data_IF_044988489394
#
_entry.id   IF_044988489394
#
_cell.length_a   1.000
_cell.length_b   1.000
_cell.length_c   1.000
_cell.angle_alpha   90.00
_cell.angle_beta   90.00
_cell.angle_gamma   90.00
#
_symmetry.space_group_name_H-M   'P 1'
#
loop_
_entity.id
_entity.type
_entity.pdbx_description
1 polymer ?
#
# COMPACT_ATOMS: atom_id res chain seq x y z
N UNK A 1 8.86 -4.38 -17.59
CA UNK A 1 7.51 -3.47 -17.28
C UNK A 1 7.70 -2.31 -16.95
N UNK A 2 6.54 -1.28 -17.79
CA UNK A 2 6.91 0.14 -17.40
C UNK A 2 6.52 0.34 -15.93
N UNK A 3 7.01 1.74 -16.04
CA UNK A 3 6.63 2.07 -14.44
C UNK A 3 5.18 2.45 -14.19
N UNK A 4 4.21 2.87 -15.39
CA UNK A 4 3.05 2.47 -15.33
C UNK A 4 2.37 1.19 -15.03
N UNK A 5 2.58 0.17 -15.63
CA UNK A 5 2.27 -1.22 -15.72
C UNK A 5 2.78 -1.79 -14.36
N UNK A 6 3.86 -1.28 -13.94
CA UNK A 6 3.98 -1.91 -12.54
C UNK A 6 3.60 -1.16 -11.42
N UNK A 7 3.23 -0.08 -11.92
CA UNK A 7 2.51 0.93 -10.40
C UNK A 7 1.06 0.13 -10.54
N UNK A 8 0.60 -0.08 -11.83
CA UNK A 8 -0.76 -0.60 -11.40
C UNK A 8 -0.73 -2.75 -10.66
N UNK A 9 0.24 -3.14 -11.55
CA UNK A 9 0.24 -3.92 -10.51
C UNK A 9 0.51 -4.65 -9.12
N UNK A 10 1.30 -2.79 -8.59
CA UNK A 10 1.45 -2.60 -7.06
C UNK A 10 0.00 -2.79 -6.47
N UNK A 11 -0.55 -2.08 -6.91
CA UNK A 11 -2.19 -1.35 -6.47
C UNK A 11 -2.78 -3.15 -6.48
N UNK A 12 -2.63 -3.77 -7.30
CA UNK A 12 -3.75 -5.05 -7.47
C UNK A 12 -3.02 -5.94 -6.51
N UNK A 13 -1.39 -5.83 -5.97
CA UNK A 13 -1.32 -6.64 -5.00
C UNK A 13 -1.94 -5.95 -3.47
N UNK A 14 -1.93 -4.48 -3.58
CA UNK A 14 -2.32 -3.79 -2.04
C UNK A 14 -3.29 -4.00 -1.76
N UNK A 15 -4.39 -3.90 -2.99
CA UNK A 15 -5.59 -4.57 -2.73
C UNK A 15 -6.04 -5.96 -2.14
N UNK A 16 -5.04 -6.88 -2.13
CA UNK A 16 -4.88 -8.12 -1.70
C UNK A 16 -4.38 -8.00 0.09
N UNK A 17 -4.07 -7.27 0.35
CA UNK A 17 -3.81 -6.85 1.71
C UNK A 17 -5.00 -5.91 2.91
N UNK A 18 -5.40 -6.96 3.73
CA UNK A 18 -6.15 -6.51 4.54
C UNK A 18 -5.98 -6.60 6.12
N UNK A 19 -6.37 -5.36 6.91
CA UNK A 19 -6.26 -5.32 7.61
C UNK A 19 -7.33 -6.42 8.65
N UNK A 20 -6.29 -7.05 9.62
CA UNK A 20 -6.91 -7.99 10.13
C UNK A 20 -8.42 -7.42 11.08
N UNK A 21 -8.34 -6.44 11.35
CA UNK A 21 -9.79 -5.91 11.72
C UNK A 21 -11.10 -5.29 10.99
N UNK A 22 -10.51 -5.07 9.79
CA UNK A 22 -11.48 -4.56 8.85
C UNK A 22 -11.45 -5.54 8.12
N UNK A 23 -13.29 -5.63 6.99
CA UNK A 23 -12.85 -6.58 6.13
C UNK A 23 -12.77 -5.47 4.60
N UNK A 24 -12.14 -4.88 4.27
CA UNK A 24 -11.70 -3.92 3.63
C UNK A 24 -9.85 -3.94 3.20
N UNK A 25 -9.77 -3.80 2.05
CA UNK A 25 -8.34 -4.27 1.69
C UNK A 25 -7.72 -2.21 2.19
N UNK A 26 -6.52 -2.41 2.35
CA UNK A 26 -5.86 -1.30 2.62
C UNK A 26 -5.46 -0.39 1.47
N UNK A 27 -5.99 -0.37 -0.10
CA UNK A 27 -5.60 0.34 -0.55
C UNK A 27 -7.51 1.57 -0.47
N UNK A 28 -8.02 0.44 -0.32
CA UNK A 28 -9.98 0.81 -0.96
C UNK A 28 -10.08 1.73 0.94
N UNK A 29 -9.29 1.37 1.82
CA UNK A 29 -9.37 2.09 3.12
C UNK A 29 -8.73 3.23 3.04
N UNK A 30 -8.12 3.36 2.16
CA UNK A 30 -7.49 4.86 2.32
C UNK A 30 -5.70 4.65 2.78
N UNK A 31 -5.54 4.08 2.98
CA UNK A 31 -3.81 4.08 3.94
C UNK A 31 -3.06 4.24 3.41
N UNK A 32 -2.98 4.17 1.75
CA UNK A 32 -1.83 4.18 0.85
C UNK A 32 -2.24 5.66 0.11
N UNK A 33 -0.74 6.06 0.27
CA UNK A 33 -1.09 7.64 0.67
C UNK A 33 0.00 8.01 -0.87
N UNK A 34 1.25 7.35 -1.16
CA UNK A 34 2.38 7.82 -2.24
C UNK A 34 2.64 6.27 -2.25
N UNK A 35 2.80 5.95 -4.14
CA UNK A 35 3.68 5.18 -4.40
C UNK A 35 4.27 5.53 -5.56
N UNK A 36 5.89 5.49 -4.95
CA UNK A 36 7.06 5.52 -5.93
C UNK A 36 7.95 4.75 -6.87
N UNK A 37 7.76 4.93 -7.52
CA UNK A 37 8.80 3.45 -8.66
C UNK A 37 9.83 4.51 -9.38
N UNK A 38 10.99 3.91 -8.84
CA UNK A 38 12.17 4.56 -9.44
C UNK A 38 13.29 3.58 -9.75
N UNK A 39 13.91 3.21 -11.20
CA UNK A 39 14.43 2.66 -11.44
C UNK A 39 15.96 2.11 -10.42
N UNK A 40 15.93 0.90 -10.60
CA UNK A 40 17.76 0.24 -10.01
C UNK A 40 18.35 0.57 -10.40
N UNK A 41 19.41 1.45 -9.83
CA UNK A 41 20.97 2.25 -10.42
C UNK A 41 21.48 0.69 -10.99
N UNK A 42 21.57 -0.49 -10.41
CA UNK A 42 22.69 -1.43 -10.10
C UNK A 42 22.33 -2.32 -10.93
N UNK A 43 20.48 -2.66 -11.76
CA UNK A 43 20.14 -3.92 -12.06
C UNK A 43 19.15 -3.28 -12.94
N UNK A 44 19.72 -3.39 -14.23
CA UNK A 44 18.09 -2.50 -15.40
C UNK A 44 17.42 -3.51 -15.38
N UNK A 45 16.45 -2.68 -15.82
CA UNK A 45 15.08 -3.43 -15.58
C UNK A 45 14.58 -3.65 -14.36
N UNK A 46 15.06 -3.73 -13.37
CA UNK A 46 14.84 -3.74 -11.83
C UNK A 46 13.90 -2.31 -11.63
N UNK A 47 13.35 -2.32 -10.54
CA UNK A 47 12.82 -1.09 -10.12
C UNK A 47 12.82 -1.07 -8.41
N UNK A 48 13.08 -0.02 -7.69
CA UNK A 48 13.15 0.09 -6.43
C UNK A 48 11.81 0.75 -6.02
N UNK A 49 10.50 0.31 -4.95
CA UNK A 49 9.81 1.01 -4.61
C UNK A 49 9.68 1.53 -3.19
N UNK A 50 8.66 2.77 -3.05
CA UNK A 50 8.79 3.14 -1.81
C UNK A 50 6.97 3.50 -1.85
N UNK A 51 6.84 3.36 -0.55
CA UNK A 51 4.96 3.29 -0.85
C UNK A 51 4.71 4.15 0.37
N UNK A 52 4.36 5.38 1.06
CA UNK A 52 4.52 5.89 1.78
C UNK A 52 2.72 5.66 2.06
N UNK A 53 2.33 5.05 3.32
CA UNK A 53 1.11 4.68 4.28
C UNK A 53 0.90 4.86 5.86
N UNK A 54 -0.36 4.82 5.89
CA UNK A 54 -0.80 5.47 6.85
C UNK A 54 -1.45 4.21 8.02
N UNK A 55 -1.94 4.77 9.04
CA UNK A 55 -2.46 3.69 9.77
C UNK A 55 -4.17 4.19 10.38
N UNK A 56 -5.24 3.56 10.49
CA UNK A 56 -6.10 4.33 11.36
C UNK A 56 -6.04 4.59 12.48
N UNK A 57 -4.93 4.44 13.35
CA UNK A 57 -4.61 5.21 14.44
C UNK A 57 -3.15 4.87 14.75
N UNK A 58 -2.10 5.41 15.58
CA UNK A 58 -0.85 5.80 15.36
C UNK A 58 -0.88 4.18 16.52
N UNK A 59 -1.22 3.98 17.24
CA UNK A 59 -0.95 3.01 18.09
C UNK A 59 -1.58 1.38 17.42
N UNK A 60 -1.78 1.28 16.47
CA UNK A 60 -2.60 -0.01 16.15
C UNK A 60 -1.57 -1.13 15.75
N UNK A 61 -1.68 -1.99 16.73
CA UNK A 61 -0.78 -3.21 16.96
C UNK A 61 -0.26 -4.04 15.47
N UNK A 62 -1.96 -3.79 14.67
CA UNK A 62 -1.34 -4.39 13.06
C UNK A 62 -0.22 -3.92 12.06
N UNK A 63 -0.47 -2.20 12.18
CA UNK A 63 0.54 -1.59 11.80
C UNK A 63 1.57 -2.25 11.10
N UNK A 64 2.31 -3.01 11.67
CA UNK A 64 4.11 -3.23 11.80
C UNK A 64 3.58 -4.68 10.67
N UNK A 65 2.95 -5.47 11.20
CA UNK A 65 2.29 -6.84 10.45
C UNK A 65 1.78 -6.44 8.66
N UNK A 66 0.76 -5.37 8.95
CA UNK A 66 0.89 -4.91 7.17
C UNK A 66 1.38 -4.03 6.62
N UNK A 67 2.61 -3.39 7.45
CA UNK A 67 3.46 -3.29 6.73
C UNK A 67 4.67 -3.94 5.98
N UNK A 68 4.46 -4.87 6.64
CA UNK A 68 5.65 -6.07 6.49
C UNK A 68 4.77 -6.90 4.96
N UNK A 69 3.84 -7.24 5.22
CA UNK A 69 2.90 -8.04 4.07
C UNK A 69 3.09 -7.29 3.28
N UNK A 70 2.77 -5.84 2.79
CA UNK A 70 3.02 -5.13 1.74
C UNK A 70 4.25 -5.19 1.06
N UNK A 71 5.49 -4.86 2.12
CA UNK A 71 6.51 -5.74 1.56
C UNK A 71 6.83 -6.92 0.94
N UNK A 72 6.33 -7.70 1.74
CA UNK A 72 6.85 -8.86 1.06
C UNK A 72 6.67 -9.14 -0.45
N UNK A 73 4.73 -8.46 -0.40
CA UNK A 73 3.58 -8.68 -1.81
C UNK A 73 4.48 -8.65 -2.94
N UNK A 74 4.56 -6.53 -2.59
CA UNK A 74 5.29 -6.33 -3.73
C UNK A 74 6.32 -6.43 -3.78
N UNK A 75 7.31 -6.72 -3.14
CA UNK A 75 8.76 -7.41 -3.33
C UNK A 75 9.09 -8.88 -3.97
N UNK A 76 7.68 -9.40 -4.07
CA UNK A 76 7.68 -10.72 -4.88
C UNK A 76 7.61 -10.16 -6.11
N UNK A 77 7.38 -8.91 -6.72
CA UNK A 77 6.62 -9.12 -7.99
C UNK A 77 8.41 -8.97 -9.45
N UNK A 78 7.83 -9.67 -10.08
CA UNK A 78 9.49 -10.04 -10.51
C UNK A 78 10.27 -8.61 -11.01
N UNK A 79 10.16 -8.03 -11.34
CA UNK A 79 10.58 -6.47 -11.91
C UNK A 79 11.27 -5.56 -10.68
N UNK A 80 10.68 -5.97 -9.42
CA UNK A 80 10.90 -4.96 -7.89
C UNK A 80 12.21 -5.40 -7.37
N UNK A 81 13.18 -5.04 -7.45
CA UNK A 81 14.72 -5.63 -6.81
C UNK A 81 13.96 -4.85 -4.61
N UNK A 82 13.88 -3.84 -4.42
CA UNK A 82 13.76 -3.59 -3.42
C UNK A 82 12.07 -2.85 -2.94
N UNK A 83 11.54 -2.83 -2.11
CA UNK A 83 10.59 -2.13 -1.36
C UNK A 83 10.99 -1.39 0.00
N UNK A 84 10.57 -0.06 0.10
CA UNK A 84 10.55 -0.12 1.21
C UNK A 84 9.62 0.54 1.76
N UNK A 85 8.66 0.58 2.52
CA UNK A 85 7.21 0.87 3.77
C UNK A 85 7.97 2.29 4.36
N UNK A 86 7.08 3.77 4.24
CA UNK A 86 7.17 4.43 5.21
C UNK A 86 6.01 4.69 5.93
N UNK A 87 5.93 4.62 7.05
CA UNK A 87 4.56 4.91 7.78
C UNK A 87 4.48 6.82 8.02
N UNK A 88 3.84 7.10 7.43
CA UNK A 88 3.34 8.56 8.06
C UNK A 88 2.32 9.02 8.97
N UNK A 89 2.32 9.78 9.21
CA UNK A 89 0.70 10.05 10.33
C UNK A 89 0.34 11.47 9.79
N UNK A 90 0.85 12.21 8.56
CA UNK A 90 0.72 13.70 8.38
C UNK A 90 0.43 13.22 6.42
N UNK A 91 -1.20 13.39 6.08
CA UNK A 91 -2.25 14.18 6.52
C UNK A 91 -2.89 12.69 7.73
N UNK A 92 -3.03 13.08 8.79
CA UNK A 92 -4.17 12.41 9.70
C UNK A 92 -5.08 11.39 8.57
N UNK A 93 -5.23 10.37 9.03
CA UNK A 93 -6.34 9.25 8.10
C UNK A 93 -7.57 9.71 8.48
N UNK A 94 -8.77 9.84 7.66
CA UNK A 94 -10.33 10.18 8.24
C UNK A 94 -11.09 9.25 7.21
N UNK A 95 -12.61 9.07 7.33
CA UNK A 95 -13.00 7.88 6.90
C UNK A 95 -13.38 8.67 5.14
N UNK A 96 -13.03 9.87 5.02
CA UNK A 96 -12.95 10.47 3.41
C UNK A 96 -12.19 10.10 2.78
N UNK A 97 -11.07 9.36 3.41
CA UNK A 97 -10.29 8.76 2.19
C UNK A 97 -10.23 7.39 1.42
N UNK A 98 -11.47 6.80 2.47
CA UNK A 98 -12.20 5.65 1.92
C UNK A 98 -12.31 5.26 0.31
N UNK A 99 -12.41 4.46 -0.07
CA UNK A 99 -12.68 4.46 -1.69
C UNK A 99 -14.50 4.22 -1.18
N UNK A 100 -15.58 4.82 -2.41
CA UNK A 100 -16.86 4.53 -2.63
C UNK A 100 -17.41 3.00 -1.92
N UNK A 101 -16.50 1.96 -2.77
CA UNK A 101 -16.52 0.80 -2.14
C UNK A 101 -16.32 0.10 -0.72
N UNK A 102 -15.41 0.70 -0.45
CA UNK A 102 -14.78 0.56 0.85
C UNK A 102 -15.71 1.11 2.22
N UNK A 103 -16.98 2.26 1.76
CA UNK A 103 -17.38 2.96 2.71
C UNK A 103 -19.07 2.34 2.81
N UNK A 104 -19.71 1.45 1.51
CA UNK A 104 -20.36 0.85 1.19
C UNK A 104 -20.00 -0.78 2.13
N UNK A 105 -18.96 -0.95 1.76
CA UNK A 105 -18.77 -2.70 2.58
C UNK A 105 -18.87 -2.15 3.67
N UNK A 106 -18.25 -1.27 4.69
CA UNK A 106 -18.89 -0.92 6.26
C UNK A 106 -19.85 -0.24 6.77
N UNK A 107 -20.80 0.09 5.67
CA UNK A 107 -21.82 0.93 6.17
C UNK A 107 -22.05 2.33 6.35
N UNK A 108 -21.00 2.81 5.62
CA UNK A 108 -20.99 4.79 6.03
C UNK A 108 -21.83 5.43 4.56
N UNK A 109 -22.19 4.27 3.89
CA UNK A 109 -23.62 5.45 3.02
C UNK A 109 -24.53 4.86 2.82
#
# INVERSE_FOLDING_TARGET
MDTFALEEKIVEMLKTVYDPEIPVNVYDLGLIYKIDVSDNADEEGKHEVAIDMTLTAPSCPAGDFIAEDIRIKVNSIKDVKATTINIVFEPEWSQDMMSEEAKLELGFM
#
